data_IF_250900957627
#
_entry.id   IF_250900957627
#
_cell.length_a   1.000
_cell.length_b   1.000
_cell.length_c   1.000
_cell.angle_alpha   90.00
_cell.angle_beta   90.00
_cell.angle_gamma   90.00
#
_symmetry.space_group_name_H-M   'P 1'
#
loop_
_entity.id
_entity.type
_entity.pdbx_description
1 polymer ?
#
# COMPACT_ATOMS: atom_id res chain seq x y z
N UNK A 1 2.28 67.93 24.41
CA UNK A 1 1.74 66.52 23.42
C UNK A 1 3.00 65.93 24.20
N UNK A 2 3.52 65.05 24.97
CA UNK A 2 3.15 64.60 26.00
C UNK A 2 3.51 63.77 26.66
N UNK A 3 4.48 63.70 27.72
CA UNK A 3 5.73 62.65 28.64
C UNK A 3 4.91 61.88 29.14
N UNK A 4 3.78 61.72 29.04
CA UNK A 4 2.95 60.61 29.17
C UNK A 4 2.89 59.23 27.62
N UNK A 5 3.48 59.82 26.56
CA UNK A 5 4.14 58.70 25.73
C UNK A 5 5.25 58.43 25.69
N UNK A 6 6.00 58.79 26.24
CA UNK A 6 7.39 58.94 26.18
C UNK A 6 7.41 57.19 27.43
N UNK A 7 6.53 57.89 28.57
CA UNK A 7 6.54 56.81 29.54
C UNK A 7 5.97 55.43 29.45
N UNK A 8 5.31 55.34 28.58
CA UNK A 8 4.68 54.19 27.80
C UNK A 8 5.45 53.11 27.27
N UNK A 9 6.64 53.85 26.27
CA UNK A 9 7.82 53.09 25.70
C UNK A 9 8.92 52.30 26.80
N UNK A 10 8.89 52.15 27.87
CA UNK A 10 9.83 52.00 29.15
C UNK A 10 9.15 50.60 29.59
N UNK A 11 8.17 50.46 29.08
CA UNK A 11 7.67 49.06 29.70
C UNK A 11 8.62 48.16 28.96
N UNK A 12 9.10 46.85 29.65
CA UNK A 12 9.68 45.61 29.42
C UNK A 12 8.73 44.86 28.96
N UNK A 13 8.76 44.87 26.94
CA UNK A 13 8.34 43.78 26.58
C UNK A 13 8.47 42.39 26.82
N UNK A 14 7.15 41.70 27.11
CA UNK A 14 7.18 40.45 27.52
C UNK A 14 6.83 39.39 26.44
N UNK A 15 7.80 38.57 25.79
CA UNK A 15 7.16 37.66 25.16
C UNK A 15 6.93 36.53 25.37
N UNK A 16 5.79 35.88 25.12
CA UNK A 16 5.58 34.90 25.63
C UNK A 16 4.14 34.39 24.81
N UNK A 17 4.09 33.21 25.00
CA UNK A 17 3.27 32.15 23.93
C UNK A 17 2.78 31.30 25.06
N UNK A 18 1.01 31.37 25.28
CA UNK A 18 0.52 30.00 26.20
C UNK A 18 -0.67 29.52 24.98
N UNK A 19 -0.34 28.32 24.70
CA UNK A 19 -0.73 27.45 23.53
C UNK A 19 -2.47 26.96 24.31
N UNK A 20 -3.22 27.55 23.86
CA UNK A 20 -4.70 26.96 24.30
C UNK A 20 -5.23 26.04 23.51
N UNK A 21 -4.62 25.51 22.55
CA UNK A 21 -4.64 24.61 21.55
C UNK A 21 -3.83 23.33 21.35
N UNK A 22 -4.69 22.18 21.20
CA UNK A 22 -4.19 21.07 20.60
C UNK A 22 -3.33 20.77 19.30
N UNK A 23 -3.69 21.65 18.72
CA UNK A 23 -3.67 21.13 16.95
C UNK A 23 -2.27 22.36 16.67
N UNK A 24 -2.36 24.01 17.43
CA UNK A 24 -1.18 25.01 17.03
C UNK A 24 0.14 23.77 16.86
N UNK A 25 0.85 23.86 15.65
CA UNK A 25 2.60 23.02 15.56
C UNK A 25 3.07 24.48 16.15
N UNK A 26 2.93 25.64 15.01
CA UNK A 26 4.07 26.99 15.22
C UNK A 26 3.02 28.38 15.24
N UNK A 27 3.63 29.45 16.26
CA UNK A 27 3.10 30.60 15.83
C UNK A 27 4.14 31.61 15.46
N UNK A 28 3.72 32.65 14.95
CA UNK A 28 4.95 33.94 15.19
C UNK A 28 4.25 34.80 15.90
N UNK A 29 4.91 35.04 17.24
CA UNK A 29 4.35 36.41 17.72
C UNK A 29 4.43 37.69 16.91
N UNK A 30 3.06 38.27 17.65
CA UNK A 30 2.83 39.42 16.83
C UNK A 30 3.36 40.36 17.22
N UNK A 31 4.44 41.01 16.69
CA UNK A 31 4.89 42.28 17.17
C UNK A 31 4.69 43.87 16.49
N UNK A 32 4.01 44.62 16.85
CA UNK A 32 3.83 45.91 16.29
C UNK A 32 5.61 46.33 15.35
N UNK A 33 5.01 46.95 14.11
CA UNK A 33 6.16 47.02 13.00
C UNK A 33 7.23 46.18 13.10
N UNK A 34 6.98 44.75 13.90
CA UNK A 34 8.35 43.84 13.78
C UNK A 34 9.34 44.52 14.26
N UNK A 35 9.39 45.33 15.38
CA UNK A 35 10.01 45.90 16.49
C UNK A 35 10.19 45.78 17.71
N UNK A 36 10.95 44.96 17.80
CA UNK A 36 11.23 44.25 19.05
C UNK A 36 12.50 45.02 20.05
N UNK A 37 11.85 45.14 21.24
CA UNK A 37 12.98 46.17 22.34
C UNK A 37 13.83 45.60 22.78
N UNK A 38 14.70 46.25 23.34
CA UNK A 38 16.29 45.94 23.73
C UNK A 38 16.11 45.59 25.26
N UNK A 39 16.12 44.61 25.65
CA UNK A 39 16.00 44.44 27.01
C UNK A 39 14.01 43.88 27.41
N UNK A 40 13.78 43.03 26.48
CA UNK A 40 12.62 42.13 26.26
C UNK A 40 12.74 41.19 27.00
N UNK A 41 11.68 40.62 27.74
CA UNK A 41 11.94 39.12 28.46
C UNK A 41 11.27 38.32 27.70
N UNK A 42 12.15 37.47 27.19
CA UNK A 42 11.29 36.01 26.09
C UNK A 42 11.24 34.95 27.52
N UNK A 43 9.95 34.61 27.29
CA UNK A 43 9.42 33.48 28.34
C UNK A 43 9.17 32.42 27.32
N UNK A 44 9.82 31.39 27.01
CA UNK A 44 9.63 29.87 26.83
C UNK A 44 9.21 28.76 27.83
N UNK A 45 8.05 28.22 27.03
CA UNK A 45 7.12 27.34 27.88
C UNK A 45 7.97 25.82 27.90
N UNK A 46 7.58 25.21 29.14
CA UNK A 46 8.06 23.74 28.42
C UNK A 46 7.21 22.85 27.12
N UNK A 47 7.60 22.24 26.91
CA UNK A 47 7.75 21.29 24.76
C UNK A 47 7.06 22.54 24.35
N UNK A 48 7.97 24.00 24.25
CA UNK A 48 7.77 25.09 23.54
C UNK A 48 9.55 25.08 23.10
N UNK A 49 9.78 25.86 22.08
CA UNK A 49 11.00 26.57 21.53
C UNK A 49 11.09 27.70 20.79
N UNK A 50 10.94 28.93 21.33
CA UNK A 50 11.05 30.19 20.34
C UNK A 50 12.69 30.08 19.61
N UNK A 51 11.99 30.46 18.56
CA UNK A 51 12.81 30.49 17.23
C UNK A 51 13.06 32.46 17.04
N UNK A 52 14.15 33.02 17.03
CA UNK A 52 14.44 34.29 16.47
C UNK A 52 14.73 34.31 14.90
N UNK A 53 14.20 35.03 14.40
CA UNK A 53 14.71 35.55 13.21
C UNK A 53 14.76 37.26 13.09
N UNK A 54 15.90 37.19 12.28
CA UNK A 54 16.86 38.71 12.41
C UNK A 54 16.41 38.77 10.68
N UNK A 55 15.89 40.11 10.55
CA UNK A 55 16.13 40.40 8.65
C UNK A 55 16.08 39.16 8.23
N UNK A 56 14.86 38.38 8.02
CA UNK A 56 14.70 36.99 7.51
C UNK A 56 15.63 35.97 7.38
N UNK A 57 17.05 36.30 8.68
CA UNK A 57 17.66 34.77 8.86
C UNK A 57 17.27 34.39 10.12
N UNK A 58 17.48 33.05 10.06
CA UNK A 58 16.97 32.33 11.13
C UNK A 58 18.83 32.71 12.41
N UNK A 59 18.11 33.42 13.50
CA UNK A 59 19.26 34.25 14.37
C UNK A 59 19.80 32.83 15.54
N UNK A 60 18.62 32.98 16.67
CA UNK A 60 18.99 31.97 17.60
C UNK A 60 17.15 31.11 17.66
N UNK A 61 17.72 30.00 18.68
CA UNK A 61 16.51 28.84 19.55
C UNK A 61 17.38 28.97 20.74
N UNK A 62 15.65 29.69 21.08
CA UNK A 62 15.57 29.20 22.50
C UNK A 62 15.18 28.06 23.53
N UNK A 63 15.40 27.17 24.15
CA UNK A 63 14.45 26.01 25.11
C UNK A 63 13.99 26.94 25.35
N UNK A 64 13.04 25.86 26.82
CA UNK A 64 12.27 26.47 27.48
C UNK A 64 13.38 27.09 29.11
N UNK A 65 12.62 28.46 29.00
CA UNK A 65 13.20 29.41 30.53
C UNK A 65 12.87 30.72 30.05
N UNK A 66 13.39 31.50 30.90
CA UNK A 66 13.24 33.16 31.10
C UNK A 66 15.04 33.07 29.92
N UNK A 67 14.58 34.54 29.48
CA UNK A 67 15.69 34.98 28.44
C UNK A 67 15.78 36.31 28.81
N UNK A 68 16.86 37.49 28.40
CA UNK A 68 16.93 38.56 28.42
C UNK A 68 17.32 38.89 26.92
N UNK A 69 16.52 39.24 26.14
CA UNK A 69 16.69 39.51 24.54
C UNK A 69 17.88 40.79 24.47
N UNK A 70 19.33 40.73 24.56
CA UNK A 70 19.55 42.00 24.50
C UNK A 70 21.05 40.91 23.51
N UNK A 71 21.69 41.83 22.75
CA UNK A 71 22.85 41.66 21.87
C UNK A 71 24.09 40.61 22.09
N UNK A 72 24.23 40.91 23.60
CA UNK A 72 25.23 40.42 23.83
C UNK A 72 25.21 38.87 24.26
N UNK A 73 23.89 38.63 24.00
CA UNK A 73 23.75 36.77 24.84
C UNK A 73 22.59 36.00 23.46
N UNK A 74 23.10 36.50 22.34
CA UNK A 74 22.54 36.13 20.81
C UNK A 74 23.68 35.46 20.33
N UNK A 75 24.25 33.56 20.08
CA UNK A 75 25.19 33.60 19.91
C UNK A 75 25.52 33.39 18.10
N UNK A 76 24.66 33.78 16.99
CA UNK A 76 24.90 33.48 16.05
C UNK A 76 25.10 35.27 15.78
N UNK A 77 24.21 36.13 16.63
CA UNK A 77 24.47 37.69 15.77
C UNK A 77 26.02 37.52 15.85
N UNK A 78 26.99 37.01 16.51
CA UNK A 78 28.11 37.42 16.52
C UNK A 78 28.95 37.02 15.67
N UNK A 79 28.36 36.52 14.71
CA UNK A 79 28.91 35.74 13.09
C UNK A 79 28.59 37.03 12.21
N UNK A 80 27.59 37.62 12.67
CA UNK A 80 26.96 38.53 11.92
C UNK A 80 27.71 40.03 12.06
N UNK A 81 29.02 40.40 12.02
CA UNK A 81 29.67 41.39 12.74
C UNK A 81 29.56 41.97 11.45
N UNK A 82 28.75 43.06 11.54
CA UNK A 82 29.34 44.21 11.17
C UNK A 82 28.02 45.44 11.78
N UNK A 83 27.79 46.26 13.21
CA UNK A 83 27.27 46.97 13.42
C UNK A 83 28.10 47.37 14.85
N UNK A 84 28.71 48.29 13.93
CA UNK A 84 29.86 49.27 14.99
C UNK A 84 28.87 50.26 15.87
N UNK A 85 27.97 50.81 15.21
CA UNK A 85 27.06 52.22 15.63
C UNK A 85 26.00 51.84 16.33
N UNK A 86 26.34 52.34 17.36
CA UNK A 86 25.29 52.00 19.33
C UNK A 86 24.02 52.06 18.76
N UNK A 87 23.24 50.71 19.24
CA UNK A 87 21.98 50.87 19.41
C UNK A 87 21.52 50.43 20.48
N UNK A 88 20.93 51.61 20.98
CA UNK A 88 19.12 51.94 21.33
C UNK A 88 18.02 51.93 20.34
N UNK A 89 18.07 51.36 19.38
CA UNK A 89 17.05 51.65 18.38
C UNK A 89 16.32 50.03 18.64
N UNK A 90 15.67 49.71 17.72
CA UNK A 90 14.73 48.63 17.90
C UNK A 90 14.96 48.20 16.49
N UNK A 91 15.43 46.78 16.55
CA UNK A 91 15.72 46.19 14.96
C UNK A 91 14.25 45.21 14.86
N UNK A 92 14.37 45.11 13.15
CA UNK A 92 13.52 44.43 12.44
C UNK A 92 13.60 42.44 12.84
N UNK A 93 12.57 42.17 13.95
CA UNK A 93 13.10 40.44 14.45
C UNK A 93 11.52 40.33 14.40
N UNK A 94 11.19 39.20 14.24
CA UNK A 94 10.17 37.83 14.52
C UNK A 94 10.69 36.94 15.67
N UNK A 95 9.44 36.94 16.66
CA UNK A 95 9.93 35.22 17.30
C UNK A 95 8.53 34.56 16.82
N UNK A 96 8.92 33.32 16.45
CA UNK A 96 8.41 32.39 16.26
C UNK A 96 8.85 31.01 17.50
N UNK A 97 7.25 30.63 18.30
CA UNK A 97 7.16 29.83 18.91
C UNK A 97 6.75 28.04 18.33
N UNK A 98 7.21 27.63 18.67
CA UNK A 98 7.14 25.88 17.86
C UNK A 98 7.05 25.27 19.17
N UNK A 99 6.14 24.09 18.94
CA UNK A 99 5.37 23.64 20.21
C UNK A 99 6.14 22.46 19.70
N UNK A 100 6.73 21.54 20.50
CA UNK A 100 7.66 20.34 20.65
C UNK A 100 7.12 19.02 21.28
N UNK A 101 5.44 19.29 21.80
CA UNK A 101 4.99 18.35 22.34
C UNK A 101 4.16 17.47 20.91
N UNK A 102 3.97 16.21 21.93
CA UNK A 102 3.24 15.43 20.88
C UNK A 102 1.83 15.56 20.35
N UNK A 103 1.51 15.74 19.32
CA UNK A 103 0.54 15.68 18.52
C UNK A 103 0.00 14.15 18.67
N UNK A 104 -0.92 14.28 19.72
CA UNK A 104 -1.78 12.90 19.61
C UNK A 104 -3.21 12.55 18.18
N UNK A 105 -3.38 11.18 18.27
CA UNK A 105 -4.63 11.16 17.44
C UNK A 105 -4.70 11.68 16.55
N UNK A 106 -4.04 11.50 15.63
CA UNK A 106 -4.37 12.43 14.15
C UNK A 106 -4.08 10.96 13.58
N UNK A 107 -5.64 10.70 12.50
CA UNK A 107 -6.11 9.88 11.71
C UNK A 107 -5.33 9.90 10.42
N UNK A 108 -5.15 8.96 9.35
CA UNK A 108 -5.02 8.35 8.61
C UNK A 108 -5.57 7.19 7.68
N UNK A 109 -5.81 7.49 6.24
CA UNK A 109 -6.27 6.34 5.94
C UNK A 109 -6.37 6.31 3.99
N UNK A 110 -6.61 5.21 3.91
CA UNK A 110 -6.93 5.43 2.18
C UNK A 110 -8.30 5.77 1.72
N UNK A 111 -7.75 7.25 0.82
CA UNK A 111 -8.80 7.64 0.42
C UNK A 111 -9.83 6.87 -1.22
N UNK A 112 -8.68 6.14 -1.49
CA UNK A 112 -9.37 5.28 -2.40
C UNK A 112 -8.73 3.38 -2.24
N UNK A 113 -9.69 2.80 -2.35
CA UNK A 113 -8.38 1.06 -2.25
C UNK A 113 -7.08 1.63 -3.25
N UNK A 114 -6.30 0.71 -2.68
CA UNK A 114 -4.78 0.91 -3.30
C UNK A 114 -4.17 -0.67 -3.54
N UNK A 115 -3.97 -0.57 -4.78
CA UNK A 115 -3.45 -1.68 -5.95
C UNK A 115 -2.33 -2.10 -5.21
N UNK A 116 -2.14 -3.34 -4.82
CA UNK A 116 -1.32 -4.10 -4.28
C UNK A 116 -1.17 -5.48 -4.74
N UNK A 117 0.62 -6.11 -4.81
CA UNK A 117 0.85 -7.19 -5.49
C UNK A 117 0.84 -8.50 -4.28
N UNK A 118 -0.26 -9.23 -3.94
CA UNK A 118 -0.39 -10.09 -3.06
C UNK A 118 -0.38 -11.82 -3.55
N UNK A 119 1.06 -12.31 -3.02
CA UNK A 119 1.40 -13.55 -3.15
C UNK A 119 0.82 -14.52 -3.12
N UNK A 120 -0.55 -14.73 -2.56
CA UNK A 120 -1.78 -15.43 -2.96
C UNK A 120 -2.67 -15.66 -3.61
N UNK A 121 -3.02 -13.96 -3.85
CA UNK A 121 -4.26 -13.69 -4.62
C UNK A 121 -3.78 -12.87 -5.82
N UNK A 122 -2.67 -12.53 -5.80
CA UNK A 122 -2.64 -11.89 -7.08
C UNK A 122 -2.31 -10.35 -7.05
N UNK A 123 -3.02 -9.33 -8.00
CA UNK A 123 -2.91 -8.05 -7.50
C UNK A 123 -4.47 -8.11 -6.99
N UNK A 124 -4.28 -7.46 -6.03
CA UNK A 124 -5.90 -7.07 -5.10
C UNK A 124 -5.64 -5.80 -5.03
N UNK A 125 -7.01 -4.90 -4.42
CA UNK A 125 -7.02 -3.81 -4.08
C UNK A 125 -7.25 -3.95 -2.32
N UNK A 126 -6.61 -3.04 -1.74
CA UNK A 126 -6.56 -2.57 -0.10
C UNK A 126 -6.83 -1.22 -0.11
N UNK A 127 -7.64 -1.68 1.57
CA UNK A 127 -7.78 -0.30 2.50
C UNK A 127 -6.98 -0.26 3.43
N UNK A 128 -6.53 0.78 3.87
CA UNK A 128 -6.36 0.35 5.68
C UNK A 128 -6.52 1.90 5.85
N UNK A 129 -6.37 2.04 6.98
CA UNK A 129 -6.83 3.11 7.95
C UNK A 129 -6.13 3.02 9.56
N UNK A 130 -5.84 4.09 10.28
CA UNK A 130 -5.44 3.98 11.54
C UNK A 130 -5.09 5.56 11.85
N UNK A 131 -4.47 5.55 12.64
CA UNK A 131 -3.97 6.62 13.92
C UNK A 131 -2.37 6.82 13.85
N UNK A 132 -2.12 7.96 13.69
CA UNK A 132 -0.29 8.32 14.07
C UNK A 132 -0.23 9.62 15.27
N UNK A 133 1.38 10.08 15.33
CA UNK A 133 1.41 11.04 16.56
C UNK A 133 2.97 11.47 16.14
N UNK A 134 3.20 12.32 15.95
CA UNK A 134 4.40 13.20 15.56
C UNK A 134 4.58 14.32 16.52
N UNK A 135 5.64 14.70 16.54
CA UNK A 135 6.14 15.54 16.86
C UNK A 135 7.42 16.38 16.06
N UNK A 136 6.98 17.95 16.01
CA UNK A 136 8.53 18.62 15.98
C UNK A 136 9.83 18.42 16.81
N UNK A 137 10.95 17.83 16.30
CA UNK A 137 12.32 17.34 16.72
C UNK A 137 13.36 18.43 16.76
N UNK A 138 12.93 18.34 15.15
CA UNK A 138 14.10 19.76 15.12
C UNK A 138 13.66 21.25 14.80
N UNK A 139 13.05 21.79 15.20
CA UNK A 139 12.09 22.89 15.16
C UNK A 139 12.99 24.02 13.82
N UNK A 140 14.53 23.96 13.71
CA UNK A 140 15.24 24.84 12.81
C UNK A 140 14.58 24.02 11.00
N UNK A 141 15.00 22.76 11.06
CA UNK A 141 14.89 22.50 9.80
C UNK A 141 13.45 22.30 9.71
N UNK A 142 12.22 22.26 10.46
CA UNK A 142 10.90 22.48 10.65
C UNK A 142 10.27 24.11 10.09
N UNK A 143 11.30 25.30 10.65
CA UNK A 143 10.92 26.24 10.39
C UNK A 143 11.05 26.77 9.03
N UNK A 144 12.61 25.91 8.33
CA UNK A 144 12.94 26.06 6.78
C UNK A 144 12.33 25.39 6.07
N UNK A 145 11.82 24.52 6.29
CA UNK A 145 11.33 23.46 5.55
C UNK A 145 9.77 23.11 5.09
N UNK A 146 8.84 23.95 6.24
CA UNK A 146 7.55 23.17 6.15
C UNK A 146 6.83 24.41 6.91
N UNK A 147 7.15 25.78 7.80
CA UNK A 147 6.38 26.15 8.27
C UNK A 147 6.09 27.74 6.82
N UNK A 148 7.31 28.07 6.44
CA UNK A 148 7.24 29.31 5.78
C UNK A 148 7.12 30.73 6.54
N UNK A 149 6.63 31.66 6.10
CA UNK A 149 6.04 32.94 6.03
C UNK A 149 4.65 33.05 6.92
N UNK A 150 3.70 31.96 7.08
CA UNK A 150 2.57 31.88 7.84
C UNK A 150 2.39 32.54 9.63
N UNK A 151 1.74 32.83 9.92
CA UNK A 151 1.47 33.41 11.24
C UNK A 151 1.04 32.03 11.95
N UNK A 152 0.25 31.25 11.27
CA UNK A 152 -0.02 30.23 12.28
C UNK A 152 0.02 29.07 11.45
N UNK A 153 0.43 28.07 12.00
CA UNK A 153 0.45 26.35 11.40
C UNK A 153 -0.15 25.68 12.23
N UNK A 154 -0.93 24.66 11.74
CA UNK A 154 -1.97 23.83 12.58
C UNK A 154 -1.47 22.46 11.78
N UNK A 155 -2.39 21.72 12.66
CA UNK A 155 -1.97 20.29 12.22
C UNK A 155 -2.56 19.41 10.79
N UNK A 156 -4.13 20.28 10.71
CA UNK A 156 -4.89 19.72 9.73
C UNK A 156 -3.90 20.08 8.25
N UNK A 157 -3.23 21.39 8.85
CA UNK A 157 -2.50 22.06 7.05
C UNK A 157 -1.16 20.84 6.68
N UNK A 158 -1.07 19.97 8.02
CA UNK A 158 0.10 18.94 6.77
C UNK A 158 -0.69 17.93 6.94
N UNK A 159 -1.48 17.60 7.73
CA UNK A 159 -2.17 16.04 7.68
C UNK A 159 -2.16 15.64 6.41
N UNK A 160 -2.52 16.10 5.21
CA UNK A 160 -2.56 15.55 3.99
C UNK A 160 -1.61 14.95 3.39
N UNK A 161 -0.61 15.74 4.02
CA UNK A 161 0.81 15.33 3.00
C UNK A 161 1.37 13.99 4.21
N UNK A 162 1.03 14.00 5.82
CA UNK A 162 1.67 13.48 6.21
C UNK A 162 0.87 11.84 5.92
N UNK A 163 0.00 12.03 5.64
CA UNK A 163 -1.41 10.95 5.39
C UNK A 163 -1.04 9.87 4.08
N UNK A 164 -0.60 10.86 2.93
CA UNK A 164 0.12 10.73 1.35
C UNK A 164 1.16 9.56 1.41
N UNK A 165 2.37 10.21 2.82
CA UNK A 165 3.28 9.51 2.93
C UNK A 165 3.68 8.01 3.41
N UNK A 166 2.55 8.23 4.52
CA UNK A 166 2.16 6.83 5.45
C UNK A 166 1.48 5.91 4.24
N UNK A 167 0.71 6.68 3.27
CA UNK A 167 0.00 5.14 2.72
C UNK A 167 1.21 4.91 1.28
N UNK A 168 1.79 5.71 1.07
CA UNK A 168 3.11 5.67 0.11
C UNK A 168 4.07 4.44 0.44
N UNK A 169 4.37 4.54 1.73
CA UNK A 169 5.46 3.75 2.23
C UNK A 169 5.18 2.70 2.67
N UNK A 170 3.87 2.69 3.11
CA UNK A 170 3.04 1.54 3.62
C UNK A 170 2.81 0.38 2.29
N UNK A 171 2.62 0.97 1.23
CA UNK A 171 2.77 -0.01 0.02
C UNK A 171 3.78 -0.20 -0.54
N UNK A 172 5.00 0.55 -0.62
CA UNK A 172 6.41 -0.13 -0.60
C UNK A 172 6.52 -0.89 0.21
N UNK A 173 6.30 -1.28 1.81
CA UNK A 173 6.79 -2.14 2.64
C UNK A 173 6.03 -3.51 2.39
N UNK A 174 4.83 -3.62 2.10
CA UNK A 174 4.07 -4.47 1.51
C UNK A 174 5.04 -5.11 0.43
N UNK A 175 5.21 -4.90 -0.75
CA UNK A 175 5.51 -4.76 -2.11
C UNK A 175 7.38 -5.53 -1.34
N UNK A 176 8.21 -4.59 -0.65
CA UNK A 176 9.14 -5.43 -0.16
C UNK A 176 8.99 -6.72 0.63
N UNK A 177 8.18 -6.64 1.56
CA UNK A 177 8.13 -7.61 2.60
C UNK A 177 7.75 -8.98 1.62
N UNK A 178 6.90 -8.82 0.73
CA UNK A 178 6.33 -10.05 0.26
C UNK A 178 5.69 -11.31 0.99
N UNK A 179 4.58 -10.31 2.03
CA UNK A 179 4.03 -11.30 3.03
C UNK A 179 2.64 -11.65 2.33
N UNK A 180 1.94 -12.34 2.66
CA UNK A 180 0.30 -12.07 2.14
C UNK A 180 -0.65 -11.14 3.30
N UNK A 181 -1.60 -10.68 2.61
CA UNK A 181 -2.82 -10.05 3.20
C UNK A 181 -2.65 -10.40 4.53
N UNK A 182 -3.17 -11.93 4.72
CA UNK A 182 -4.02 -12.39 5.94
C UNK A 182 -2.28 -12.40 6.88
N UNK A 183 -1.26 -12.52 6.51
CA UNK A 183 0.21 -12.69 6.96
C UNK A 183 0.28 -11.22 7.87
N UNK A 184 -0.32 -10.22 7.40
CA UNK A 184 0.13 -8.53 7.66
C UNK A 184 -1.04 -8.05 8.58
N UNK A 185 -2.06 -8.73 8.03
CA UNK A 185 -3.71 -8.27 8.74
C UNK A 185 -3.06 -9.36 10.17
N UNK A 186 -3.01 -10.25 10.40
CA UNK A 186 -2.27 -11.24 11.87
C UNK A 186 -0.61 -10.79 12.33
N UNK A 187 -0.29 -9.35 11.94
CA UNK A 187 0.85 -8.86 12.49
C UNK A 187 0.65 -7.33 12.35
N UNK A 188 -0.22 -6.52 12.12
CA UNK A 188 -0.17 -5.42 12.48
C UNK A 188 1.18 -4.66 12.91
N UNK A 189 1.25 -4.95 14.24
CA UNK A 189 2.26 -4.09 14.70
C UNK A 189 3.76 -4.11 14.18
N UNK A 190 3.72 -4.92 14.07
CA UNK A 190 4.95 -5.02 13.19
C UNK A 190 5.32 -4.79 12.01
N UNK A 191 3.90 -4.76 10.86
CA UNK A 191 3.97 -3.69 9.99
C UNK A 191 3.66 -2.65 10.57
N UNK A 192 2.84 -1.92 11.31
CA UNK A 192 3.49 -0.28 11.46
C UNK A 192 4.42 0.15 12.17
N UNK A 193 5.38 -0.66 12.37
CA UNK A 193 6.49 -0.46 13.35
C UNK A 193 7.66 -0.21 11.91
N UNK A 194 7.67 -1.44 10.91
CA UNK A 194 7.92 -1.39 9.74
C UNK A 194 7.57 -0.15 8.77
N UNK A 195 6.73 0.35 8.69
CA UNK A 195 6.21 1.46 7.96
C UNK A 195 6.67 2.76 8.27
N UNK A 196 6.56 2.88 9.75
CA UNK A 196 7.54 3.55 10.20
C UNK A 196 8.41 4.17 10.19
N UNK A 197 9.49 3.01 10.33
CA UNK A 197 10.57 2.96 10.14
C UNK A 197 11.14 3.63 8.82
N UNK A 198 10.25 2.74 7.88
CA UNK A 198 10.81 3.77 6.43
C UNK A 198 10.15 4.78 6.19
N UNK A 199 9.36 5.35 7.03
CA UNK A 199 8.88 7.36 6.64
C UNK A 199 9.92 7.96 7.28
N UNK A 200 10.32 7.58 8.24
CA UNK A 200 11.14 8.53 9.29
C UNK A 200 12.20 9.10 8.79
N UNK A 201 12.83 8.16 8.02
CA UNK A 201 14.21 9.26 6.43
C UNK A 201 13.30 10.11 5.75
N UNK A 202 12.55 10.46 5.33
CA UNK A 202 11.42 11.50 4.68
C UNK A 202 11.23 12.52 5.83
N UNK A 203 10.72 11.83 6.99
CA UNK A 203 10.49 13.12 7.96
C UNK A 203 11.43 13.95 8.77
N UNK A 204 12.75 13.06 8.97
CA UNK A 204 13.77 13.86 9.54
C UNK A 204 14.42 14.93 8.87
N UNK A 205 14.47 14.81 7.75
CA UNK A 205 15.12 16.14 7.00
C UNK A 205 14.18 17.90 6.87
N UNK A 206 12.80 17.17 6.93
CA UNK A 206 11.29 18.22 7.62
C UNK A 206 11.51 18.76 8.96
N UNK A 207 12.33 18.37 9.78
CA UNK A 207 12.50 18.98 11.48
C UNK A 207 11.30 17.17 12.34
N UNK A 208 10.86 16.58 11.38
CA UNK A 208 9.32 15.82 12.23
C UNK A 208 10.10 14.59 12.16
N UNK A 209 9.24 14.03 13.22
CA UNK A 209 9.21 12.97 13.98
C UNK A 209 7.85 11.94 13.96
N UNK A 210 8.17 10.66 13.17
CA UNK A 210 6.45 9.80 13.57
C UNK A 210 7.16 9.41 15.21
N UNK A 211 6.10 9.29 15.82
CA UNK A 211 6.01 9.11 17.44
C UNK A 211 5.27 7.30 17.57
N UNK A 212 4.44 7.14 17.03
CA UNK A 212 3.67 5.99 16.83
C UNK A 212 3.00 6.23 15.53
N UNK A 213 2.83 5.32 14.91
CA UNK A 213 1.84 5.03 13.74
C UNK A 213 1.29 3.73 13.93
N UNK A 214 0.22 3.43 13.97
CA UNK A 214 -0.87 2.35 14.32
C UNK A 214 -2.05 1.94 13.05
N UNK A 215 -1.92 1.13 12.50
CA UNK A 215 -2.57 0.46 11.38
C UNK A 215 -3.99 -0.15 11.99
N UNK A 216 -4.84 -0.09 12.22
CA UNK A 216 -6.13 -0.25 12.90
C UNK A 216 -7.04 -1.43 12.27
N UNK A 217 -6.93 -1.15 11.08
CA UNK A 217 -8.01 -1.95 9.92
C UNK A 217 -6.99 -1.78 8.44
N UNK A 218 -6.65 -3.09 8.04
CA UNK A 218 -6.26 -3.73 7.14
C UNK A 218 -7.04 -4.52 5.97
N UNK A 219 -8.01 -4.22 5.17
CA UNK A 219 -9.56 -4.41 4.29
C UNK A 219 -9.07 -4.50 3.02
N UNK A 220 -9.47 -5.75 1.99
CA UNK A 220 -9.66 -6.16 0.98
C UNK A 220 -11.43 -6.05 0.43
N UNK A 221 -11.77 -5.89 -0.93
CA UNK A 221 -13.20 -5.97 -1.38
C UNK A 221 -13.94 -7.25 -0.77
N UNK A 222 -15.37 -6.63 -0.17
CA UNK A 222 -16.09 -7.85 0.32
C UNK A 222 -15.98 -9.23 -0.65
N UNK A 223 -16.26 -8.42 -1.86
CA UNK A 223 -16.44 -9.93 -2.95
C UNK A 223 -14.96 -10.79 -3.01
N UNK A 224 -13.98 -10.18 -2.97
CA UNK A 224 -12.88 -11.31 -2.83
C UNK A 224 -12.87 -12.07 -1.25
N UNK A 225 -13.32 -11.04 -0.55
CA UNK A 225 -13.36 -11.67 1.21
C UNK A 225 -14.65 -12.96 1.15
N UNK A 226 -15.59 -12.84 0.24
CA UNK A 226 -16.60 -14.29 0.41
C UNK A 226 -15.61 -15.21 -0.55
N UNK A 227 -15.30 -14.49 -1.82
CA UNK A 227 -14.94 -16.17 -2.38
C UNK A 227 -13.80 -16.32 -1.64
N UNK A 228 -12.88 -16.07 -0.65
CA UNK A 228 -11.78 -16.90 0.14
C UNK A 228 -12.98 -17.45 1.14
N UNK A 229 -13.58 -17.16 1.72
CA UNK A 229 -14.46 -17.65 2.79
C UNK A 229 -15.18 -18.91 2.35
N UNK A 230 -15.77 -18.80 1.12
CA UNK A 230 -16.27 -19.74 0.45
C UNK A 230 -15.55 -21.16 0.00
N UNK A 231 -14.20 -20.43 -1.01
CA UNK A 231 -13.07 -21.29 -1.11
C UNK A 231 -12.61 -22.17 0.22
N UNK A 232 -12.69 -21.63 1.56
CA UNK A 232 -12.13 -22.09 2.87
C UNK A 232 -13.08 -23.29 3.15
N UNK A 233 -14.48 -22.79 2.84
CA UNK A 233 -15.46 -24.07 3.69
C UNK A 233 -15.34 -24.93 2.66
N UNK A 234 -14.53 -25.31 1.19
CA UNK A 234 -14.74 -26.32 0.25
C UNK A 234 -13.47 -26.73 0.76
N UNK A 235 -12.24 -26.28 1.27
CA UNK A 235 -11.23 -26.74 2.11
C UNK A 235 -11.16 -26.88 3.10
N UNK A 236 -11.88 -26.75 4.29
CA UNK A 236 -12.11 -27.36 5.57
C UNK A 236 -12.74 -28.71 5.54
N UNK A 237 -14.12 -28.95 4.47
CA UNK A 237 -14.19 -30.41 4.51
C UNK A 237 -13.79 -31.20 3.67
N UNK A 238 -12.48 -31.21 3.26
CA UNK A 238 -11.54 -31.95 2.67
C UNK A 238 -11.43 -31.54 1.16
N UNK A 239 -11.54 -30.17 0.69
CA UNK A 239 -12.14 -30.28 -0.85
C UNK A 239 -13.32 -30.04 -1.50
N UNK A 240 -13.20 -29.65 -2.58
CA UNK A 240 -14.45 -29.56 -3.31
C UNK A 240 -15.73 -30.52 -3.92
N UNK A 241 -14.85 -32.09 -3.74
CA UNK A 241 -15.14 -33.06 -3.69
C UNK A 241 -15.98 -33.52 -2.91
N UNK A 242 -15.42 -33.51 -1.86
CA UNK A 242 -15.99 -33.80 -0.41
C UNK A 242 -17.30 -32.98 0.33
N UNK A 243 -17.19 -31.82 -0.28
CA UNK A 243 -17.99 -30.58 0.03
C UNK A 243 -19.23 -31.70 -1.04
N UNK A 244 -19.11 -31.35 -2.13
CA UNK A 244 -20.63 -31.65 -3.18
C UNK A 244 -20.72 -33.39 -2.36
N UNK A 245 -19.81 -34.14 -2.07
CA UNK A 245 -20.46 -35.62 -1.80
C UNK A 245 -21.62 -35.33 -0.61
N UNK A 246 -20.91 -34.67 0.36
CA UNK A 246 -21.50 -33.84 1.57
C UNK A 246 -22.74 -33.55 1.89
N UNK A 247 -23.00 -32.62 0.17
CA UNK A 247 -24.11 -31.84 0.20
C UNK A 247 -25.07 -33.18 -0.45
N UNK A 248 -24.22 -34.31 -0.78
CA UNK A 248 -25.67 -34.98 -1.65
C UNK A 248 -26.03 -35.67 -0.75
N UNK A 249 -25.07 -36.51 0.66
CA UNK A 249 -25.69 -37.17 1.65
C UNK A 249 -26.74 -36.43 2.25
N UNK A 250 -26.54 -35.21 2.57
CA UNK A 250 -27.36 -34.32 3.76
C UNK A 250 -28.75 -34.36 2.83
N UNK A 251 -28.71 -33.59 1.58
CA UNK A 251 -29.99 -34.03 0.35
C UNK A 251 -30.93 -34.73 0.77
N UNK A 252 -30.20 -36.81 0.81
CA UNK A 252 -30.76 -37.85 0.68
C UNK A 252 -30.96 -37.99 2.01
N UNK A 253 -30.44 -37.77 3.33
CA UNK A 253 -30.82 -37.88 4.65
C UNK A 253 -32.17 -37.09 5.25
N UNK A 254 -32.37 -35.50 4.45
CA UNK A 254 -33.57 -34.73 4.78
C UNK A 254 -34.31 -35.45 4.04
N UNK A 255 -34.31 -35.88 2.55
CA UNK A 255 -35.66 -36.47 2.11
C UNK A 255 -36.06 -38.12 2.79
N UNK A 256 -35.00 -38.54 3.34
CA UNK A 256 -35.48 -39.40 4.30
C UNK A 256 -36.02 -39.03 5.39
N UNK A 257 -35.43 -37.95 6.70
CA UNK A 257 -35.99 -37.61 7.82
C UNK A 257 -37.57 -36.78 7.88
N UNK A 258 -37.67 -36.14 6.80
CA UNK A 258 -38.97 -35.74 5.83
C UNK A 258 -40.34 -37.01 5.70
N UNK A 259 -39.80 -38.01 6.19
CA UNK A 259 -40.88 -39.33 6.01
C UNK A 259 -41.63 -39.62 7.23
N UNK A 260 -41.08 -38.51 8.34
CA UNK A 260 -42.08 -39.18 9.54
C UNK A 260 -43.57 -37.90 9.27
N UNK A 261 -43.96 -37.79 8.51
CA UNK A 261 -45.42 -37.11 8.56
C UNK A 261 -45.71 -37.53 7.15
N UNK A 262 -46.34 -38.80 6.74
CA UNK A 262 -47.14 -39.39 5.69
C UNK A 262 -46.17 -40.50 5.09
N UNK A 263 -46.26 -41.76 5.21
CA UNK A 263 -45.25 -42.71 4.90
C UNK A 263 -45.33 -43.26 3.84
N UNK A 264 -44.54 -43.75 2.97
CA UNK A 264 -44.08 -44.33 1.57
C UNK A 264 -44.28 -43.67 0.36
N UNK A 265 -45.17 -42.79 0.61
CA UNK A 265 -45.46 -42.22 -0.67
C UNK A 265 -44.74 -41.03 -0.67
N UNK A 266 -43.88 -40.61 -0.41
CA UNK A 266 -42.40 -39.33 -0.22
C UNK A 266 -41.64 -40.49 -1.18
N UNK A 267 -41.36 -41.83 -1.16
CA UNK A 267 -40.24 -42.23 -1.58
C UNK A 267 -41.16 -42.80 -2.81
N UNK A 268 -42.32 -42.90 -3.20
CA UNK A 268 -42.51 -43.20 -4.14
C UNK A 268 -42.55 -42.18 -5.38
N UNK A 269 -42.75 -40.51 -4.46
CA UNK A 269 -42.42 -39.43 -5.33
C UNK A 269 -40.90 -39.46 -6.11
N UNK A 270 -39.84 -39.29 -5.11
CA UNK A 270 -38.63 -39.53 -5.54
C UNK A 270 -38.12 -40.83 -6.08
N UNK A 271 -38.09 -41.57 -6.00
CA UNK A 271 -38.41 -42.93 -6.70
C UNK A 271 -39.25 -42.98 -8.01
N UNK A 272 -40.37 -42.25 -8.42
CA UNK A 272 -41.26 -42.16 -8.94
C UNK A 272 -40.97 -41.01 -9.89
N UNK A 273 -40.73 -39.86 -9.60
CA UNK A 273 -39.56 -38.90 -10.41
C UNK A 273 -38.57 -39.60 -11.03
N UNK A 274 -37.86 -40.54 -9.95
CA UNK A 274 -36.61 -41.18 -10.83
C UNK A 274 -37.09 -42.59 -12.03
N UNK A 275 -38.49 -42.72 -11.66
CA UNK A 275 -38.83 -43.66 -12.96
C UNK A 275 -40.05 -43.30 -14.06
N UNK A 276 -40.41 -41.87 -13.61
CA UNK A 276 -40.90 -40.99 -14.60
C UNK A 276 -39.55 -40.17 -15.26
N UNK A 277 -38.77 -39.97 -15.27
CA UNK A 277 -37.57 -39.66 -15.65
C UNK A 277 -37.16 -40.62 -16.51
N UNK A 278 -36.82 -41.29 -16.16
CA UNK A 278 -36.63 -43.07 -16.39
C UNK A 278 -37.19 -43.40 -17.98
N UNK A 279 -38.43 -43.04 -17.76
CA UNK A 279 -39.55 -43.77 -18.77
C UNK A 279 -39.55 -42.82 -19.48
N UNK A 280 -39.47 -41.14 -19.71
CA UNK A 280 -39.44 -40.40 -20.11
C UNK A 280 -38.37 -40.14 -21.78
N UNK A 281 -37.40 -40.59 -20.91
CA UNK A 281 -35.66 -40.52 -21.58
C UNK A 281 -35.25 -41.76 -22.36
N UNK A 282 -36.36 -42.79 -22.40
CA UNK A 282 -36.04 -44.05 -22.89
C UNK A 282 -37.35 -44.02 -24.47
N UNK A 283 -38.45 -43.16 -24.69
CA UNK A 283 -39.09 -43.08 -25.86
C UNK A 283 -38.63 -41.96 -26.58
N UNK A 284 -36.80 -41.45 -26.44
CA UNK A 284 -36.55 -40.37 -27.12
C UNK A 284 -35.55 -40.56 -27.94
N UNK A 285 -34.69 -42.13 -27.70
CA UNK A 285 -33.67 -42.54 -28.20
C UNK A 285 -33.94 -43.07 -29.67
N UNK A 286 -34.53 -42.73 -30.51
CA UNK A 286 -34.70 -43.18 -32.02
C UNK A 286 -34.15 -42.33 -33.10
N UNK A 287 -32.65 -41.68 -32.67
CA UNK A 287 -32.07 -40.69 -33.69
C UNK A 287 -30.62 -40.75 -33.62
N UNK A 288 -29.57 -41.49 -33.70
CA UNK A 288 -28.45 -41.31 -33.67
C UNK A 288 -27.89 -40.50 -33.17
N UNK A 289 -27.17 -41.22 -31.64
CA UNK A 289 -25.79 -40.82 -30.90
C UNK A 289 -24.75 -41.97 -30.60
N UNK A 290 -24.02 -41.91 -31.01
CA UNK A 290 -22.41 -42.66 -30.94
C UNK A 290 -22.01 -42.48 -29.33
N UNK A 291 -21.26 -43.53 -28.66
CA UNK A 291 -20.72 -43.98 -27.24
C UNK A 291 -20.24 -42.50 -26.82
N UNK A 292 -20.36 -42.11 -25.29
CA UNK A 292 -19.84 -41.36 -24.63
C UNK A 292 -18.28 -41.40 -24.83
N UNK A 293 -17.89 -40.70 -25.58
CA UNK A 293 -15.94 -39.84 -25.57
C UNK A 293 -15.41 -39.24 -24.64
N UNK A 294 -14.22 -39.51 -23.90
CA UNK A 294 -13.70 -39.02 -23.19
C UNK A 294 -13.23 -37.71 -23.85
N UNK A 295 -13.18 -36.76 -23.49
CA UNK A 295 -12.65 -35.22 -24.21
C UNK A 295 -11.47 -35.19 -23.52
N UNK A 296 -10.81 -34.21 -25.00
CA UNK A 296 -9.30 -34.09 -24.89
C UNK A 296 -9.17 -32.78 -25.05
N UNK A 297 -8.49 -31.63 -24.71
CA UNK A 297 -8.46 -30.36 -24.87
C UNK A 297 -7.24 -30.22 -26.02
N UNK A 298 -7.63 -29.26 -26.95
CA UNK A 298 -7.07 -28.96 -27.85
C UNK A 298 -5.79 -28.08 -27.54
N UNK A 299 -4.74 -28.88 -27.57
CA UNK A 299 -3.63 -27.55 -27.37
C UNK A 299 -3.19 -26.15 -28.09
N UNK A 300 -3.66 -25.83 -28.86
CA UNK A 300 -3.65 -24.63 -29.47
C UNK A 300 -4.80 -23.69 -29.33
N UNK A 301 -5.77 -24.04 -28.93
CA UNK A 301 -7.06 -22.87 -28.91
C UNK A 301 -7.62 -23.14 -27.31
N UNK A 302 -7.57 -24.73 -26.83
CA UNK A 302 -7.94 -24.84 -25.71
C UNK A 302 -9.47 -25.39 -25.70
N UNK A 303 -10.01 -25.56 -26.80
CA UNK A 303 -11.09 -25.87 -26.99
C UNK A 303 -11.55 -27.21 -26.45
N UNK A 304 -13.04 -28.22 -26.16
CA UNK A 304 -12.98 -29.17 -25.81
C UNK A 304 -13.11 -30.20 -26.92
N UNK A 305 -12.50 -30.96 -27.23
CA UNK A 305 -13.03 -31.96 -28.63
C UNK A 305 -13.18 -33.63 -27.69
N UNK A 306 -13.53 -34.38 -28.83
CA UNK A 306 -13.24 -35.78 -28.71
C UNK A 306 -12.03 -36.64 -28.51
N UNK A 307 -11.60 -37.44 -27.81
CA UNK A 307 -10.62 -38.35 -27.51
C UNK A 307 -9.68 -38.75 -29.06
N UNK A 308 -10.57 -38.94 -30.25
CA UNK A 308 -10.20 -39.21 -31.39
C UNK A 308 -10.35 -38.09 -32.50
N UNK A 309 -10.40 -36.98 -31.76
CA UNK A 309 -10.77 -35.64 -33.09
C UNK A 309 -9.32 -35.85 -33.93
N UNK A 310 -9.68 -35.89 -35.22
CA UNK A 310 -8.44 -35.57 -36.16
C UNK A 310 -8.16 -34.07 -36.43
N UNK A 311 -9.36 -33.21 -36.05
CA UNK A 311 -9.38 -31.66 -36.09
C UNK A 311 -9.76 -30.79 -35.09
N UNK A 312 -9.54 -29.82 -34.64
CA UNK A 312 -10.17 -29.40 -33.54
C UNK A 312 -11.53 -28.40 -34.26
N UNK A 313 -12.86 -29.19 -33.63
CA UNK A 313 -13.77 -28.24 -33.81
C UNK A 313 -13.86 -26.68 -33.56
N UNK A 314 -12.85 -26.14 -32.70
CA UNK A 314 -13.43 -24.86 -32.90
C UNK A 314 -11.84 -24.27 -33.57
N UNK A 315 -10.66 -24.50 -33.55
CA UNK A 315 -9.76 -23.85 -34.82
C UNK A 315 -9.58 -24.63 -36.07
N UNK A 316 -9.90 -25.57 -36.16
CA UNK A 316 -9.68 -26.36 -37.31
C UNK A 316 -8.29 -27.19 -37.22
N UNK A 317 -7.57 -26.68 -36.88
CA UNK A 317 -6.39 -27.90 -37.10
C UNK A 317 -5.81 -29.62 -35.91
N UNK A 318 -5.37 -29.88 -36.98
CA UNK A 318 -5.49 -31.03 -36.94
C UNK A 318 -4.68 -31.68 -35.57
N UNK A 319 -5.10 -32.41 -35.13
CA UNK A 319 -4.99 -33.50 -33.42
C UNK A 319 -4.68 -35.20 -33.95
N UNK A 320 -3.34 -35.01 -33.54
CA UNK A 320 -2.72 -36.17 -33.55
C UNK A 320 -1.07 -36.29 -33.14
N UNK A 321 -0.99 -37.32 -32.35
CA UNK A 321 -0.04 -37.44 -31.41
C UNK A 321 1.09 -38.39 -32.22
N UNK A 322 1.91 -38.14 -32.45
CA UNK A 322 3.30 -38.31 -32.39
C UNK A 322 4.32 -38.03 -31.35
N UNK A 323 4.45 -38.63 -30.71
CA UNK A 323 5.08 -38.10 -29.58
C UNK A 323 6.72 -37.99 -29.81
N UNK A 324 7.27 -37.22 -29.18
CA UNK A 324 9.09 -37.36 -29.37
C UNK A 324 9.20 -36.92 -27.35
N UNK A 325 11.03 -37.53 -27.28
CA UNK A 325 10.75 -36.76 -25.87
C UNK A 325 11.50 -35.45 -25.78
N UNK A 326 11.25 -34.85 -24.99
CA UNK A 326 11.44 -33.43 -24.77
C UNK A 326 13.14 -33.38 -24.22
N UNK A 327 14.20 -32.29 -25.45
CA UNK A 327 15.47 -32.01 -24.95
C UNK A 327 16.40 -32.08 -24.27
N UNK A 328 15.44 -31.25 -23.34
CA UNK A 328 15.88 -31.18 -21.49
C UNK A 328 15.59 -32.32 -20.42
N UNK A 329 14.12 -32.46 -20.34
CA UNK A 329 13.52 -33.15 -19.41
C UNK A 329 13.45 -34.87 -19.70
N UNK A 330 13.22 -35.18 -21.33
CA UNK A 330 13.47 -36.28 -21.76
C UNK A 330 11.81 -36.86 -21.17
N UNK A 331 10.65 -36.54 -20.57
CA UNK A 331 9.29 -35.97 -20.98
C UNK A 331 8.56 -36.48 -22.31
N UNK A 332 8.01 -37.58 -22.15
CA UNK A 332 6.71 -37.45 -23.48
C UNK A 332 6.43 -35.80 -23.75
N UNK A 333 6.43 -35.60 -25.23
CA UNK A 333 5.95 -34.48 -25.81
C UNK A 333 5.41 -34.84 -27.06
N UNK A 334 4.42 -34.15 -27.07
CA UNK A 334 4.06 -34.31 -29.07
C UNK A 334 5.09 -33.83 -29.79
N UNK A 335 4.66 -34.27 -31.08
CA UNK A 335 6.00 -34.29 -32.14
C UNK A 335 5.55 -32.65 -32.61
N UNK A 336 6.59 -31.62 -33.07
CA UNK A 336 6.60 -30.40 -33.24
C UNK A 336 6.17 -29.41 -32.03
N UNK A 337 5.89 -29.67 -31.02
CA UNK A 337 5.59 -29.06 -29.63
C UNK A 337 7.00 -27.44 -29.51
N UNK A 338 6.53 -26.84 -29.69
CA UNK A 338 7.86 -25.94 -29.37
C UNK A 338 8.37 -25.30 -27.96
N UNK A 339 7.89 -25.55 -27.00
CA UNK A 339 7.97 -25.71 -25.80
C UNK A 339 7.73 -27.10 -25.11
N UNK A 340 8.54 -27.78 -24.11
CA UNK A 340 8.06 -28.79 -23.08
C UNK A 340 7.06 -28.24 -22.42
N UNK A 341 5.78 -29.04 -22.18
CA UNK A 341 4.51 -28.75 -21.52
C UNK A 341 4.82 -29.17 -20.28
N UNK A 342 5.72 -29.90 -19.75
CA UNK A 342 6.58 -30.37 -17.92
C UNK A 342 7.40 -29.31 -17.59
N UNK A 343 8.58 -28.95 -18.54
CA UNK A 343 9.72 -28.33 -17.85
C UNK A 343 9.78 -27.03 -18.48
N UNK A 344 8.64 -26.67 -19.62
CA UNK A 344 8.89 -25.14 -20.17
C UNK A 344 10.13 -24.66 -21.19
N UNK A 345 10.83 -26.06 -21.31
CA UNK A 345 12.30 -25.96 -21.92
C UNK A 345 11.73 -25.54 -23.77
N UNK A 346 12.27 -24.70 -24.12
CA UNK A 346 11.85 -24.66 -25.59
C UNK A 346 12.44 -25.59 -26.56
N UNK A 347 11.73 -26.74 -27.54
CA UNK A 347 11.91 -27.55 -28.51
C UNK A 347 12.29 -27.01 -29.49
N UNK A 348 12.65 -26.02 -29.86
CA UNK A 348 12.68 -25.65 -31.33
C UNK A 348 14.61 -26.24 -31.16
N UNK A 349 14.92 -26.95 -32.12
CA UNK A 349 16.43 -26.97 -32.61
C UNK A 349 16.88 -26.06 -32.73
N UNK A 350 18.27 -25.85 -31.38
CA UNK A 350 18.99 -23.96 -31.47
C UNK A 350 20.10 -24.26 -32.95
N UNK A 351 18.95 -23.43 -34.29
CA UNK A 351 20.35 -22.93 -35.25
C UNK A 351 21.37 -22.10 -34.77
N UNK A 352 22.25 -23.09 -35.27
CA UNK A 352 23.75 -22.21 -35.03
C UNK A 352 24.23 -21.25 -35.95
N UNK A 353 24.62 -20.65 -35.90
CA UNK A 353 25.04 -19.83 -37.36
C UNK A 353 26.21 -20.27 -37.83
N UNK A 354 26.01 -21.31 -39.42
CA UNK A 354 26.61 -22.02 -40.01
C UNK A 354 28.23 -21.52 -40.35
N UNK A 355 28.62 -20.10 -39.69
CA UNK A 355 29.57 -19.44 -39.90
C UNK A 355 30.23 -18.72 -38.84
N UNK A 356 29.63 -18.79 -37.63
CA UNK A 356 30.30 -18.18 -36.43
C UNK A 356 29.99 -19.42 -35.20
N UNK A 357 28.92 -20.31 -35.51
CA UNK A 357 28.66 -21.17 -34.49
C UNK A 357 27.45 -20.37 -33.19
N UNK A 358 27.44 -18.73 -33.10
CA UNK A 358 26.89 -18.64 -32.53
C UNK A 358 25.35 -18.70 -32.49
N UNK A 359 24.34 -19.03 -31.65
CA UNK A 359 23.40 -19.32 -31.34
C UNK A 359 22.17 -18.04 -31.56
N UNK A 360 21.27 -18.69 -32.61
CA UNK A 360 20.18 -17.89 -33.22
C UNK A 360 19.23 -17.48 -32.39
N UNK A 361 18.43 -16.21 -32.15
CA UNK A 361 17.04 -16.43 -31.97
C UNK A 361 16.26 -16.28 -32.98
N UNK A 362 14.90 -17.22 -32.49
CA UNK A 362 13.78 -17.57 -33.24
C UNK A 362 13.46 -16.75 -34.40
N UNK A 363 13.61 -16.82 -35.33
CA UNK A 363 13.23 -16.15 -36.51
C UNK A 363 14.41 -15.06 -37.13
N UNK A 364 15.08 -14.88 -36.78
CA UNK A 364 16.21 -14.16 -37.28
C UNK A 364 16.98 -14.17 -38.49
N UNK A 365 16.73 -13.67 -39.58
CA UNK A 365 17.38 -13.21 -41.02
C UNK A 365 18.91 -13.12 -40.86
N UNK A 366 19.57 -12.36 -39.74
CA UNK A 366 20.64 -12.16 -39.78
C UNK A 366 21.51 -12.66 -38.34
N UNK A 367 22.47 -12.88 -38.28
CA UNK A 367 23.09 -13.13 -36.87
C UNK A 367 23.70 -12.03 -36.28
N UNK A 368 23.21 -12.53 -34.82
CA UNK A 368 23.28 -11.08 -34.12
C UNK A 368 24.63 -11.09 -33.76
N UNK A 369 25.66 -12.10 -33.96
CA UNK A 369 27.44 -11.98 -33.59
C UNK A 369 27.86 -11.37 -34.20
N UNK A 370 27.64 -12.19 -35.97
CA UNK A 370 28.47 -11.90 -37.13
C UNK A 370 28.22 -11.24 -38.06
N UNK A 371 26.73 -10.63 -37.79
CA UNK A 371 26.17 -9.77 -39.05
C UNK A 371 25.75 -10.95 -40.64
N UNK A 372 26.22 -12.15 -40.46
CA UNK A 372 26.16 -12.40 -41.70
C UNK A 372 24.59 -13.69 -41.91
N UNK A 373 23.86 -13.29 -42.76
CA UNK A 373 22.16 -14.06 -43.46
C UNK A 373 22.86 -14.96 -42.64
N UNK A 374 21.35 -15.80 -42.31
CA UNK A 374 21.41 -17.17 -41.25
C UNK A 374 19.91 -17.68 -42.06
#
# INVERSE_FOLDING_TARGET
MGIKNFIKSQFIEVIEWTDSSMDTIAYRFPVMNKEIKMGAMLTVRESQVAIFVNQGQLADVFTPGLYELSTNNMPIMCKINAWKYGFNSPFKAEVYFVNTKQFMDQKWGTQSPVPVMDPHFGQIEIRARGTYSFRVSEPVSFMREVFGTKDILRTDEITAQLRSYIIQYMKDTIAESKMSFFDLQGNLLEFSDLVKGNIAEKLTPLGLEMINLVIEDLSMPDELMQAYREGSKYNLVGGYDRYVQNEKLKALNTAASNQGGGGLAGLGATLGAGAIFGNMMTQNTNANASPAGQSVLCPYCRGVNSLNAKFCSNCGKQMGIENTLCVNCKAEIPKNSKFCLNCGASQASEKSCGNCGAKLSAGSKFCSSCGKPV
#
